data_IF_549406826418
#
_entry.id   IF_549406826418
#
_cell.length_a   1.000
_cell.length_b   1.000
_cell.length_c   1.000
_cell.angle_alpha   90.00
_cell.angle_beta   90.00
_cell.angle_gamma   90.00
#
_symmetry.space_group_name_H-M   'P 1'
#
loop_
_entity.id
_entity.type
_entity.pdbx_description
1 polymer ?
#
# COMPACT_ATOMS: atom_id res chain seq x y z
N UNK A 1 -37.86 -4.07 29.67
CA UNK A 1 -37.30 -5.00 27.83
C UNK A 1 -36.87 -3.84 26.80
N UNK A 2 -36.96 -2.45 27.18
CA UNK A 2 -36.80 -1.13 26.41
C UNK A 2 -35.06 -1.26 26.35
N UNK A 3 -34.33 -1.13 27.67
CA UNK A 3 -33.27 -0.41 28.10
C UNK A 3 -32.31 -1.66 26.99
N UNK A 4 -32.64 -3.40 26.89
CA UNK A 4 -31.78 -4.31 25.62
C UNK A 4 -32.00 -4.17 24.46
N UNK A 5 -32.96 -3.34 23.91
CA UNK A 5 -32.99 -2.46 22.38
C UNK A 5 -32.10 -1.61 21.94
N UNK A 6 -32.41 -0.61 23.38
CA UNK A 6 -31.52 0.39 22.97
C UNK A 6 -29.65 -0.22 22.95
N UNK A 7 -29.30 -0.70 23.63
CA UNK A 7 -28.33 -1.22 24.30
C UNK A 7 -27.48 -2.07 22.41
N UNK A 8 -28.86 -3.02 22.15
CA UNK A 8 -28.42 -3.77 20.89
C UNK A 8 -28.47 -2.70 19.52
N UNK A 9 -29.32 -1.32 19.58
CA UNK A 9 -29.21 -0.30 18.71
C UNK A 9 -27.90 0.00 18.16
N UNK A 10 -27.27 0.57 19.63
CA UNK A 10 -25.78 1.19 20.32
C UNK A 10 -24.48 0.47 19.54
N UNK A 11 -24.49 -0.41 20.10
CA UNK A 11 -23.84 -1.75 19.61
C UNK A 11 -23.73 -2.06 18.26
N UNK A 12 -24.80 -1.45 17.44
CA UNK A 12 -24.98 -2.08 16.20
C UNK A 12 -24.25 -0.56 15.19
N UNK A 13 -24.81 0.38 15.71
CA UNK A 13 -24.07 1.70 15.46
C UNK A 13 -22.71 2.22 15.29
N UNK A 14 -21.97 0.96 16.60
CA UNK A 14 -20.62 1.42 16.78
C UNK A 14 -20.09 0.52 16.02
N UNK A 15 -20.55 -0.41 15.66
CA UNK A 15 -19.69 -1.98 14.65
C UNK A 15 -19.86 -1.03 13.08
N UNK A 16 -19.25 -0.63 13.13
CA UNK A 16 -18.81 0.57 11.64
C UNK A 16 -17.24 -0.33 11.67
N UNK A 17 -16.84 -0.92 11.67
CA UNK A 17 -15.84 -1.95 10.81
C UNK A 17 -14.84 -1.11 10.64
N UNK A 18 -13.66 -0.55 11.64
CA UNK A 18 -12.29 -0.41 11.46
C UNK A 18 -12.16 -1.22 10.26
N UNK A 19 -12.56 -1.38 8.96
CA UNK A 19 -12.02 -2.14 7.80
C UNK A 19 -10.88 -1.46 7.82
N UNK A 20 -9.57 -2.12 8.17
CA UNK A 20 -8.49 -1.55 7.24
C UNK A 20 -8.87 -1.35 6.06
N UNK A 21 -8.58 -0.30 5.78
CA UNK A 21 -9.18 0.03 4.04
C UNK A 21 -7.75 -0.69 3.54
N UNK A 22 -7.06 -0.99 4.13
CA UNK A 22 -5.89 -1.99 2.69
C UNK A 22 -6.41 -3.59 3.33
N UNK A 23 -6.16 -4.07 1.92
CA UNK A 23 -6.67 -5.39 1.35
C UNK A 23 -5.53 -6.43 0.58
N UNK A 24 -4.54 -5.85 0.60
CA UNK A 24 -3.00 -6.49 -0.33
C UNK A 24 -2.27 -5.46 -0.42
N UNK A 25 -0.98 -6.31 -0.16
CA UNK A 25 0.23 -5.95 -0.78
C UNK A 25 1.28 -6.68 -1.38
N UNK A 26 2.20 -6.14 -2.81
CA UNK A 26 2.53 -7.00 -3.34
C UNK A 26 4.09 -6.25 -3.47
N UNK A 27 5.16 -6.95 -4.07
CA UNK A 27 5.91 -6.47 -4.41
C UNK A 27 7.14 -7.79 -5.19
N UNK A 28 7.00 -6.64 -6.42
CA UNK A 28 8.06 -7.75 -7.77
C UNK A 28 8.76 -7.30 -7.85
N UNK A 29 9.75 -8.19 -8.36
CA UNK A 29 11.19 -7.80 -9.14
C UNK A 29 11.21 -8.37 -10.24
N UNK A 30 11.71 -7.82 -11.52
CA UNK A 30 11.91 -7.43 -12.46
C UNK A 30 13.16 -8.40 -12.58
N UNK A 31 13.45 -8.91 -13.93
CA UNK A 31 14.87 -9.27 -14.13
C UNK A 31 15.59 -8.47 -14.26
N UNK A 32 17.08 -8.77 -13.89
CA UNK A 32 18.21 -8.26 -13.73
C UNK A 32 18.42 -7.33 -14.88
N UNK A 33 18.54 -6.38 -15.23
CA UNK A 33 19.37 -5.63 -16.60
C UNK A 33 20.93 -4.91 -16.08
N UNK A 34 21.81 -5.86 -16.63
CA UNK A 34 22.79 -4.90 -16.97
C UNK A 34 23.12 -4.19 -18.48
N UNK A 35 23.73 -2.72 -18.14
CA UNK A 35 23.71 -1.74 -18.81
C UNK A 35 24.91 -2.07 -19.85
N UNK A 36 25.23 -1.43 -21.09
CA UNK A 36 26.58 -1.48 -21.48
C UNK A 36 27.60 -1.04 -21.03
N UNK A 37 27.72 0.03 -20.08
CA UNK A 37 28.83 0.49 -19.04
C UNK A 37 29.23 -0.31 -17.87
N UNK A 38 28.31 -1.67 -17.84
CA UNK A 38 28.62 -2.33 -16.83
C UNK A 38 27.23 -2.35 -15.71
N UNK A 39 26.73 -1.41 -15.07
CA UNK A 39 26.25 -1.42 -14.17
C UNK A 39 24.69 -1.94 -14.39
N UNK A 40 24.48 -2.27 -13.29
CA UNK A 40 23.05 -3.06 -13.09
C UNK A 40 21.72 -2.45 -12.84
N UNK A 41 21.00 -2.40 -13.14
CA UNK A 41 19.24 -1.89 -13.02
C UNK A 41 18.53 -3.02 -12.30
N UNK A 42 18.08 -2.47 -11.39
CA UNK A 42 17.41 -3.56 -10.32
C UNK A 42 15.75 -2.79 -10.39
N UNK A 43 14.63 -3.01 -10.82
CA UNK A 43 13.92 -2.71 -11.05
C UNK A 43 12.95 -3.26 -10.52
N UNK A 44 11.75 -2.22 -9.10
CA UNK A 44 10.96 -3.49 -8.23
C UNK A 44 9.55 -2.45 -8.50
N UNK A 45 8.40 -3.18 -8.28
CA UNK A 45 7.22 -2.64 -8.18
C UNK A 45 6.51 -3.08 -6.66
N UNK A 46 5.95 -1.96 -5.85
CA UNK A 46 5.67 -1.89 -4.61
C UNK A 46 3.99 -1.26 -5.08
N UNK A 47 3.29 -2.24 -4.89
CA UNK A 47 1.95 -2.35 -4.89
C UNK A 47 0.40 -2.21 -3.97
N UNK A 48 0.14 -1.29 -3.66
CA UNK A 48 -0.60 -1.33 -2.19
C UNK A 48 -2.58 -0.90 -2.73
N UNK A 49 -2.88 -1.99 -2.00
CA UNK A 49 -4.93 -2.15 -2.57
C UNK A 49 -5.36 -1.30 -1.18
N UNK A 50 -5.82 -0.43 -1.19
CA UNK A 50 -6.79 0.21 0.20
C UNK A 50 -8.16 0.35 -0.83
N UNK A 51 -8.90 0.69 0.28
CA UNK A 51 -10.13 1.49 -0.02
C UNK A 51 -10.12 3.18 0.41
N UNK A 52 -9.04 3.74 0.96
CA UNK A 52 -8.11 4.56 1.46
C UNK A 52 -7.25 4.99 0.58
N UNK A 53 -6.43 6.32 0.90
CA UNK A 53 -5.19 6.61 0.51
C UNK A 53 -3.97 5.88 1.02
N UNK A 54 -3.23 4.85 0.41
CA UNK A 54 -2.55 4.05 0.06
C UNK A 54 -0.73 4.72 1.21
N UNK A 55 -0.24 3.82 2.35
CA UNK A 55 0.91 4.56 2.79
C UNK A 55 1.83 4.71 1.55
N UNK A 56 1.99 5.97 1.86
CA UNK A 56 3.57 5.97 0.75
C UNK A 56 4.72 5.75 1.66
N UNK A 57 5.01 4.49 2.24
CA UNK A 57 5.78 4.53 2.94
C UNK A 57 6.93 3.18 2.90
N UNK A 58 7.70 2.81 1.65
CA UNK A 58 8.54 2.78 0.98
C UNK A 58 10.24 3.19 1.29
N UNK A 59 10.30 2.51 2.09
CA UNK A 59 11.97 3.45 2.99
C UNK A 59 12.99 2.11 1.87
N UNK A 60 13.88 2.68 1.26
CA UNK A 60 14.75 1.56 0.65
C UNK A 60 16.59 1.75 0.87
N UNK A 61 16.91 1.18 1.57
CA UNK A 61 17.95 1.34 2.03
C UNK A 61 19.07 0.56 0.90
N UNK A 62 20.49 1.24 0.68
CA UNK A 62 21.16 0.89 -0.36
C UNK A 62 22.71 0.44 -0.01
N UNK A 63 22.74 -0.48 1.19
CA UNK A 63 24.24 -0.63 1.99
C UNK A 63 25.47 -0.54 1.34
N UNK A 64 26.77 -0.44 1.28
CA UNK A 64 27.43 -0.24 0.36
C UNK A 64 27.73 0.94 -0.41
N UNK A 65 26.86 1.61 -0.47
CA UNK A 65 27.33 2.83 -1.49
C UNK A 65 26.69 2.61 -2.68
N UNK A 66 25.98 1.28 -3.42
CA UNK A 66 25.92 1.07 -4.35
C UNK A 66 24.46 1.38 -5.15
N UNK A 67 23.89 2.22 -4.51
CA UNK A 67 22.53 3.07 -5.36
C UNK A 67 22.98 4.65 -5.43
N UNK A 68 23.81 4.48 -6.66
CA UNK A 68 24.82 5.79 -7.51
C UNK A 68 22.66 6.92 -8.16
N UNK A 69 22.05 5.79 -8.57
CA UNK A 69 20.90 6.73 -9.42
C UNK A 69 19.17 6.03 -8.70
N UNK A 70 19.08 5.67 -7.33
CA UNK A 70 17.60 5.76 -7.42
C UNK A 70 16.80 6.81 -7.73
N UNK A 71 16.09 6.51 -8.82
CA UNK A 71 14.81 7.35 -9.15
C UNK A 71 13.96 6.68 -8.20
N UNK A 72 13.68 7.50 -7.01
CA UNK A 72 11.77 7.44 -6.52
C UNK A 72 11.16 7.56 -7.47
N UNK A 73 9.75 6.30 -7.69
CA UNK A 73 8.83 6.62 -8.38
C UNK A 73 8.04 6.99 -7.65
N UNK A 74 7.20 8.12 -7.85
CA UNK A 74 6.01 8.72 -7.43
C UNK A 74 4.98 7.66 -7.22
N UNK A 75 4.63 7.79 -6.00
CA UNK A 75 2.82 6.68 -5.84
C UNK A 75 1.98 7.47 -7.01
N UNK A 76 1.82 6.49 -7.62
CA UNK A 76 0.82 6.25 -8.85
C UNK A 76 -0.37 5.67 -7.94
N UNK A 77 -1.21 6.56 -7.59
CA UNK A 77 -2.64 6.13 -7.23
C UNK A 77 -3.62 5.58 -8.60
N UNK A 78 -3.33 4.24 -9.03
CA UNK A 78 -3.86 3.73 -10.12
C UNK A 78 -5.28 3.78 -9.83
N UNK A 79 -6.48 3.03 -9.08
CA UNK A 79 -7.56 3.00 -9.24
C UNK A 79 -7.82 3.56 -7.78
N UNK A 80 -8.97 3.93 -8.06
CA UNK A 80 -9.96 5.09 -6.97
C UNK A 80 -11.36 4.24 -6.87
N UNK A 81 -11.42 3.74 -5.66
CA UNK A 81 -12.84 2.66 -5.20
C UNK A 81 -13.45 3.95 -4.27
N UNK A 82 -14.60 4.86 -5.43
CA UNK A 82 -16.12 6.02 -4.85
C UNK A 82 -16.87 5.24 -4.01
N UNK A 83 -16.88 3.74 -4.37
CA UNK A 83 -18.12 3.12 -4.40
C UNK A 83 -18.77 2.55 -2.76
N UNK A 84 -17.97 2.91 -1.74
CA UNK A 84 -18.36 3.11 -0.43
C UNK A 84 -19.53 1.91 0.14
N UNK A 85 -19.40 0.96 -0.54
CA UNK A 85 -19.94 0.12 -0.37
C UNK A 85 -19.38 -1.37 1.04
#
# INVERSE_FOLDING_TARGET
MEAGVILLLLSSLLGRSWTLSFYGDSISVMPLQKKSDGTLKVTFYHRQNGRSDCQNQTSFICEGGTCSDFVQSEVLQMDWDDSGQ
#
